data_IF_679300470290
#
_entry.id   IF_679300470290
#
_cell.length_a   1.000
_cell.length_b   1.000
_cell.length_c   1.000
_cell.angle_alpha   90.00
_cell.angle_beta   90.00
_cell.angle_gamma   90.00
#
_symmetry.space_group_name_H-M   'P 1'
#
loop_
_entity.id
_entity.type
_entity.pdbx_description
1 polymer ?
#
# COMPACT_ATOMS: atom_id res chain seq x y z
N UNK A 1 -13.35 9.75 0.70
CA UNK A 1 -13.20 8.35 1.42
C UNK A 1 -13.29 8.93 3.09
N UNK A 2 -13.70 7.05 4.24
CA UNK A 2 -13.62 7.25 5.35
C UNK A 2 -12.25 7.03 5.79
N UNK A 3 -11.55 7.63 7.21
CA UNK A 3 -10.29 6.61 7.63
C UNK A 3 -10.86 6.94 9.27
N UNK A 4 -10.84 5.92 9.79
CA UNK A 4 -10.90 5.76 11.53
C UNK A 4 -9.92 4.89 11.96
N UNK A 5 -9.64 4.39 13.19
CA UNK A 5 -9.13 4.04 14.11
C UNK A 5 -9.85 2.42 14.13
N UNK A 6 -9.15 1.63 14.50
CA UNK A 6 -9.59 0.38 15.05
C UNK A 6 -8.59 -0.69 15.66
N UNK A 7 -8.79 -0.87 16.90
CA UNK A 7 -8.07 -1.61 17.33
C UNK A 7 -6.82 -1.17 17.55
N UNK A 8 -6.58 0.39 17.25
CA UNK A 8 -5.10 1.00 17.16
C UNK A 8 -4.11 0.80 15.40
N UNK A 9 -4.90 0.42 14.57
CA UNK A 9 -5.17 -0.04 13.57
C UNK A 9 -5.41 1.59 12.80
N UNK A 10 -4.92 2.05 11.66
CA UNK A 10 -5.79 3.02 10.90
C UNK A 10 -5.96 2.21 9.57
N UNK A 11 -7.59 2.56 9.67
CA UNK A 11 -8.01 1.94 8.50
C UNK A 11 -8.71 3.25 7.39
N UNK A 12 -8.51 2.74 6.20
CA UNK A 12 -8.86 4.00 5.22
C UNK A 12 -9.87 3.11 4.24
N UNK A 13 -11.03 3.96 3.87
CA UNK A 13 -11.94 3.13 2.78
C UNK A 13 -11.78 4.35 2.14
N UNK A 14 -11.56 3.65 0.15
CA UNK A 14 -11.95 5.20 -0.30
C UNK A 14 -12.20 4.38 -1.88
N UNK A 15 -13.32 5.53 -2.57
CA UNK A 15 -13.30 5.21 -3.82
C UNK A 15 -12.36 5.26 -4.67
N UNK A 16 -12.06 4.39 -5.37
CA UNK A 16 -10.98 4.33 -6.31
C UNK A 16 -11.47 3.43 -7.93
N UNK A 17 -9.97 3.56 -8.82
CA UNK A 17 -10.31 3.09 -10.23
C UNK A 17 -9.64 1.98 -10.38
N UNK A 18 -9.63 0.83 -10.39
CA UNK A 18 -8.69 -0.19 -10.43
C UNK A 18 -7.74 0.06 -11.84
N UNK A 19 -6.35 0.20 -11.72
CA UNK A 19 -5.93 0.22 -12.66
C UNK A 19 -5.81 -0.43 -14.28
N UNK A 20 -6.41 -1.76 -14.29
CA UNK A 20 -6.29 -2.31 -15.30
C UNK A 20 -7.46 -2.60 -15.82
N UNK A 21 -8.75 -2.72 -14.75
CA UNK A 21 -10.05 -3.19 -15.46
C UNK A 21 -10.76 -1.69 -15.56
N UNK A 22 -10.23 -0.45 -15.05
CA UNK A 22 -10.65 0.97 -15.27
C UNK A 22 -11.95 0.81 -14.66
N UNK A 23 -12.20 -0.43 -13.75
CA UNK A 23 -14.14 -0.72 -13.24
C UNK A 23 -13.52 0.44 -11.77
N UNK A 24 -15.03 0.98 -11.49
CA UNK A 24 -14.71 1.51 -9.83
C UNK A 24 -14.91 0.31 -8.69
N UNK A 25 -14.07 0.70 -8.04
CA UNK A 25 -13.32 -0.18 -7.09
C UNK A 25 -13.27 0.01 -5.30
N UNK A 26 -13.72 0.00 -4.42
CA UNK A 26 -13.43 0.13 -3.13
C UNK A 26 -11.66 -0.23 -2.70
N UNK A 27 -11.18 0.77 -2.07
CA UNK A 27 -9.79 0.62 -1.76
C UNK A 27 -9.87 0.89 -0.29
N UNK A 28 -9.70 -0.47 0.77
CA UNK A 28 -9.45 -0.66 1.86
C UNK A 28 -8.34 -0.81 1.91
N UNK A 29 -7.52 -0.13 2.93
CA UNK A 29 -6.32 0.02 3.13
C UNK A 29 -6.21 0.03 4.93
N UNK A 30 -5.58 -0.91 5.59
CA UNK A 30 -4.64 -0.95 7.01
C UNK A 30 -3.49 -0.93 6.71
N UNK A 31 -3.08 0.39 7.71
CA UNK A 31 -1.66 0.91 8.32
C UNK A 31 -1.39 0.21 9.48
N UNK A 32 -0.22 -0.72 9.32
CA UNK A 32 0.00 -1.28 10.25
C UNK A 32 1.98 -0.81 10.63
N UNK A 33 2.35 -1.51 11.69
CA UNK A 33 3.93 -1.50 11.77
C UNK A 33 4.65 -1.88 10.75
N UNK A 34 5.63 -2.27 10.25
CA UNK A 34 6.76 -2.66 9.49
C UNK A 34 6.30 -4.22 9.49
N UNK A 35 6.63 -5.04 8.15
CA UNK A 35 6.66 -6.44 8.57
C UNK A 35 7.92 -6.97 9.58
N UNK A 36 8.02 -8.00 10.36
CA UNK A 36 9.24 -8.63 11.08
C UNK A 36 9.78 -9.44 10.44
N UNK A 37 9.15 -9.90 9.17
CA UNK A 37 9.54 -10.98 8.31
C UNK A 37 8.78 -11.03 6.95
N UNK A 38 9.47 -11.65 5.76
CA UNK A 38 8.87 -11.97 4.32
C UNK A 38 7.30 -13.07 4.51
N UNK A 39 7.61 -13.84 5.94
CA UNK A 39 6.42 -14.74 5.74
C UNK A 39 5.19 -14.16 6.52
N UNK A 40 5.23 -12.86 7.08
CA UNK A 40 4.02 -12.59 7.41
C UNK A 40 2.90 -12.60 6.42
N UNK A 41 3.61 -11.77 5.17
CA UNK A 41 3.30 -11.40 3.85
C UNK A 41 2.08 -12.68 3.68
N UNK A 42 2.73 -13.59 3.51
CA UNK A 42 2.96 -15.13 2.86
C UNK A 42 1.35 -15.48 3.88
N UNK A 43 1.65 -15.52 4.91
CA UNK A 43 0.45 -15.87 5.70
C UNK A 43 -0.67 -15.13 5.79
N UNK A 44 -0.72 -13.92 5.35
CA UNK A 44 -1.81 -12.69 5.65
C UNK A 44 -2.42 -13.10 3.82
N UNK A 45 -1.35 -13.46 3.16
CA UNK A 45 -1.93 -14.22 1.53
C UNK A 45 -2.84 -15.40 1.45
N UNK A 46 -2.52 -16.21 2.28
CA UNK A 46 -2.58 -17.49 1.92
C UNK A 46 -4.07 -17.40 3.57
N UNK A 47 -4.48 -16.30 3.99
CA UNK A 47 -5.30 -16.36 5.15
C UNK A 47 -6.52 -16.72 4.29
N UNK A 48 -7.44 -17.33 5.05
CA UNK A 48 -9.31 -17.70 4.44
C UNK A 48 -10.39 -16.16 4.70
N UNK A 49 -9.68 -15.47 5.40
CA UNK A 49 -10.58 -13.94 5.52
C UNK A 49 -10.25 -13.33 3.97
N UNK A 50 -9.14 -13.40 4.02
CA UNK A 50 -8.76 -12.54 2.37
C UNK A 50 -8.93 -13.40 1.42
N UNK A 51 -9.67 -15.00 1.17
CA UNK A 51 -10.31 -15.23 0.20
C UNK A 51 -11.72 -14.99 0.17
N UNK A 52 -11.94 -14.61 1.60
CA UNK A 52 -13.82 -14.72 1.84
C UNK A 52 -13.55 -12.71 1.39
N UNK A 53 -12.98 -11.93 1.64
CA UNK A 53 -12.86 -10.65 1.34
C UNK A 53 -12.71 -10.45 -0.37
N UNK A 54 -12.26 -11.51 -0.85
CA UNK A 54 -12.08 -11.20 -2.28
C UNK A 54 -13.18 -12.02 -3.05
N UNK A 55 -14.27 -12.89 -2.32
CA UNK A 55 -15.05 -12.92 -3.02
C UNK A 55 -15.97 -12.27 -3.91
N UNK A 56 -16.05 -12.59 -5.43
CA UNK A 56 -16.52 -11.62 -6.46
C UNK A 56 -15.55 -11.33 -7.70
N UNK A 57 -14.62 -11.30 -7.34
CA UNK A 57 -13.22 -10.88 -8.12
C UNK A 57 -13.00 -11.87 -8.41
N UNK A 58 -13.10 -12.89 -9.64
CA UNK A 58 -12.46 -14.62 -9.48
C UNK A 58 -11.56 -14.50 -10.60
N UNK A 59 -11.14 -13.57 -11.12
CA UNK A 59 -10.13 -12.80 -12.26
C UNK A 59 -8.77 -11.97 -12.42
N UNK A 60 -9.02 -11.87 -11.05
CA UNK A 60 -7.88 -10.97 -10.46
C UNK A 60 -7.15 -11.01 -9.24
N UNK A 61 -5.48 -11.52 -9.43
CA UNK A 61 -5.03 -11.72 -9.06
C UNK A 61 -3.99 -10.82 -7.97
N UNK A 62 -4.28 -9.81 -8.37
CA UNK A 62 -3.67 -8.37 -8.18
C UNK A 62 -4.63 -7.35 -7.63
N UNK A 63 -5.54 -7.36 -7.03
CA UNK A 63 -6.70 -7.16 -6.03
C UNK A 63 -6.27 -7.26 -4.37
N UNK A 64 -4.83 -7.44 -3.93
CA UNK A 64 -4.16 -7.49 -2.73
C UNK A 64 -3.05 -6.89 -2.60
N UNK A 65 -2.30 -6.06 -2.10
CA UNK A 65 -0.91 -5.39 -2.21
C UNK A 65 -0.62 -5.17 -0.64
N UNK A 66 0.96 -4.98 -0.98
CA UNK A 66 1.63 -4.64 0.15
C UNK A 66 2.92 -4.06 0.58
N UNK A 67 2.83 -3.33 1.25
CA UNK A 67 3.91 -2.40 1.51
C UNK A 67 4.19 -2.13 2.62
N UNK A 68 5.45 -1.71 3.31
CA UNK A 68 6.52 -1.97 4.50
C UNK A 68 5.37 -1.93 5.50
N UNK A 69 4.52 -0.93 6.03
CA UNK A 69 3.49 -0.28 6.84
C UNK A 69 2.18 -0.25 6.41
N UNK A 70 1.70 -1.20 5.50
CA UNK A 70 0.33 -0.87 5.31
C UNK A 70 0.25 -2.00 3.65
N UNK A 71 -1.31 -2.86 4.01
CA UNK A 71 -1.79 -3.71 3.23
C UNK A 71 -2.91 -3.42 2.98
N UNK A 72 -3.31 -3.40 1.65
CA UNK A 72 -4.41 -2.81 1.05
C UNK A 72 -5.48 -4.02 0.15
N UNK A 73 -6.04 -3.70 -0.41
CA UNK A 73 -7.11 -4.88 -0.76
C UNK A 73 -8.55 -3.74 -1.48
N UNK A 74 -8.09 -4.23 -3.01
CA UNK A 74 -8.95 -3.69 -3.91
C UNK A 74 -10.46 -4.01 -3.91
N UNK A 75 -12.08 -4.08 -3.13
CA UNK A 75 -12.94 -4.56 -3.54
C UNK A 75 -14.35 -3.92 -4.87
N UNK A 76 -14.48 -4.85 -5.62
CA UNK A 76 -15.41 -4.75 -6.01
C UNK A 76 -17.03 -4.75 -5.77
N UNK A 77 -17.83 -4.09 -5.41
CA UNK A 77 -18.62 -3.92 -5.23
C UNK A 77 -19.97 -4.28 -6.12
N UNK A 78 -21.05 -5.13 -6.30
CA UNK A 78 -21.67 -5.51 -7.26
C UNK A 78 -22.95 -4.91 -6.85
N UNK A 79 -23.88 -4.69 -7.39
CA UNK A 79 -25.35 -3.65 -7.28
C UNK A 79 -25.93 -4.50 -6.14
N UNK A 80 -26.05 -5.21 -6.52
CA UNK A 80 -26.69 -6.49 -5.87
C UNK A 80 -26.10 -6.64 -4.35
N UNK A 81 -25.09 -6.18 -3.80
CA UNK A 81 -24.13 -6.53 -2.74
C UNK A 81 -25.10 -5.42 -1.85
N UNK A 82 -25.37 -6.45 -0.59
CA UNK A 82 -25.82 -5.25 0.46
C UNK A 82 -24.67 -4.76 1.48
N UNK A 83 -24.91 -3.61 2.07
CA UNK A 83 -23.89 -2.58 3.10
C UNK A 83 -23.31 -3.63 4.01
N UNK A 84 -24.02 -4.73 4.48
CA UNK A 84 -23.34 -6.00 5.76
C UNK A 84 -22.47 -6.84 4.76
N UNK A 85 -22.87 -6.94 4.06
CA UNK A 85 -21.90 -7.96 3.04
C UNK A 85 -20.32 -7.47 2.80
N UNK A 86 -20.79 -6.22 2.01
CA UNK A 86 -19.64 -5.43 1.98
C UNK A 86 -18.68 -5.10 3.27
N UNK A 87 -19.46 -4.63 4.25
CA UNK A 87 -19.00 -4.81 5.85
C UNK A 87 -18.50 -5.75 6.41
N UNK A 88 -19.00 -7.41 6.06
CA UNK A 88 -18.00 -8.44 6.34
C UNK A 88 -16.90 -8.79 5.89
N UNK A 89 -16.99 -8.24 4.49
CA UNK A 89 -15.95 -8.32 3.37
C UNK A 89 -14.67 -7.72 3.84
N UNK A 90 -14.59 -6.40 4.11
CA UNK A 90 -13.70 -5.37 5.10
C UNK A 90 -13.58 -5.67 6.14
N UNK A 91 -14.16 -6.27 7.05
CA UNK A 91 -14.00 -7.34 8.10
C UNK A 91 -12.92 -8.61 8.56
N UNK A 92 -13.67 -8.90 7.40
CA UNK A 92 -12.85 -10.35 7.12
C UNK A 92 -11.16 -10.02 6.77
N UNK A 93 -11.27 -9.00 5.83
CA UNK A 93 -10.03 -8.75 5.38
C UNK A 93 -8.85 -7.37 6.64
N UNK A 94 -9.93 -7.23 7.40
CA UNK A 94 -9.14 -6.08 8.81
C UNK A 94 -8.49 -7.27 9.79
N UNK A 95 -9.38 -8.14 10.02
CA UNK A 95 -9.08 -9.60 10.70
C UNK A 95 -7.84 -10.38 9.99
N UNK A 96 -7.94 -10.62 8.96
CA UNK A 96 -6.63 -11.31 8.02
C UNK A 96 -5.27 -10.64 8.81
N UNK A 97 -5.23 -9.05 8.32
CA UNK A 97 -4.24 -8.70 8.57
C UNK A 97 -3.64 -8.14 9.65
N UNK A 98 -5.19 -7.79 10.51
CA UNK A 98 -4.54 -7.67 12.26
C UNK A 98 -4.04 -9.00 13.12
N UNK A 99 -4.07 -10.47 12.55
CA UNK A 99 -3.95 -11.64 13.13
C UNK A 99 -2.83 -11.66 13.29
N UNK A 100 -1.94 -10.69 11.46
CA UNK A 100 -0.39 -11.15 11.58
C UNK A 100 0.24 -10.16 11.15
N UNK A 101 -0.03 -8.78 11.83
CA UNK A 101 1.00 -7.61 11.94
C UNK A 101 0.25 -6.89 13.05
N UNK A 102 1.24 -6.02 13.39
CA UNK A 102 1.04 -5.09 14.36
C UNK A 102 0.60 -3.19 14.55
N UNK A 103 -0.16 -2.92 15.16
CA UNK A 103 -0.54 -2.00 15.08
C UNK A 103 0.50 -0.85 15.18
N UNK A 104 0.60 0.24 14.33
CA UNK A 104 1.84 1.42 14.44
C UNK A 104 1.50 1.79 16.59
N UNK A 105 2.94 1.63 17.21
CA UNK A 105 2.50 2.06 18.43
C UNK A 105 2.35 3.41 18.85
N UNK A 106 1.81 3.73 19.96
CA UNK A 106 1.35 5.33 20.04
C UNK A 106 2.87 6.16 20.39
N UNK A 107 3.03 7.19 20.19
CA UNK A 107 3.50 8.48 20.41
C UNK A 107 4.67 7.63 19.65
N UNK A 108 4.81 6.66 18.44
CA UNK A 108 6.16 6.45 17.89
C UNK A 108 5.95 6.87 16.40
N UNK A 109 6.79 8.11 16.01
CA UNK A 109 6.88 8.32 14.11
C UNK A 109 7.43 7.14 13.62
N UNK A 110 6.54 7.13 12.91
CA UNK A 110 6.77 5.79 11.06
C UNK A 110 7.96 6.29 10.38
N UNK A 111 8.32 7.54 10.38
CA UNK A 111 9.55 7.90 9.55
C UNK A 111 10.69 7.25 10.31
N UNK A 112 11.10 6.61 9.93
CA UNK A 112 12.67 5.50 10.49
C UNK A 112 13.93 5.82 10.40
N UNK A 113 13.79 7.17 9.51
CA UNK A 113 15.41 8.58 9.92
C UNK A 113 14.74 9.10 10.87
N UNK A 114 13.42 9.21 11.75
CA UNK A 114 13.15 10.00 12.75
C UNK A 114 14.49 10.64 13.66
N UNK A 115 14.47 12.13 13.99
CA UNK A 115 15.63 11.98 14.59
C UNK A 115 15.01 13.23 16.28
N UNK A 116 13.45 12.37 16.14
CA UNK A 116 12.82 13.20 17.55
C UNK A 116 13.46 14.76 18.09
N UNK A 117 13.20 15.62 17.90
CA UNK A 117 14.01 16.81 19.03
C UNK A 117 12.95 17.71 19.29
N UNK A 118 11.28 17.56 19.03
CA UNK A 118 10.63 18.61 19.34
C UNK A 118 9.63 17.76 20.85
N UNK A 119 9.86 16.41 20.96
CA UNK A 119 9.15 15.74 21.77
C UNK A 119 8.34 15.96 21.66
N UNK A 120 7.30 16.10 20.70
CA UNK A 120 5.68 16.20 20.29
C UNK A 120 5.58 14.86 19.72
N UNK A 121 4.10 14.74 19.77
CA UNK A 121 3.64 13.03 19.63
C UNK A 121 3.38 13.27 18.21
N UNK A 122 3.50 12.10 17.37
CA UNK A 122 2.72 11.85 16.22
C UNK A 122 1.48 12.31 15.98
N UNK A 123 1.08 12.80 14.16
CA UNK A 123 -0.26 12.75 14.29
C UNK A 123 -0.14 12.18 13.19
N UNK A 124 -1.77 12.18 13.12
CA UNK A 124 -1.96 11.58 10.75
C UNK A 124 -2.26 12.54 10.43
N UNK A 125 -1.57 12.38 9.02
CA UNK A 125 -1.86 13.17 7.69
C UNK A 125 -1.94 12.40 6.64
N UNK A 126 -2.49 13.21 5.73
CA UNK A 126 -2.23 12.30 4.17
C UNK A 126 -1.51 12.59 3.54
N UNK A 127 -0.79 12.23 3.01
CA UNK A 127 0.33 12.22 1.99
C UNK A 127 0.00 11.38 0.90
N UNK A 128 -0.83 12.14 -0.71
CA UNK A 128 -0.97 11.37 -1.45
C UNK A 128 -2.34 10.28 -1.51
N UNK A 129 -3.40 10.69 -0.56
CA UNK A 129 -4.36 10.04 -0.51
C UNK A 129 -3.78 8.94 0.72
N UNK A 130 -2.71 8.86 1.17
CA UNK A 130 -1.83 7.57 2.43
C UNK A 130 -1.95 8.48 3.37
N UNK A 131 -2.42 8.00 4.41
CA UNK A 131 -2.19 8.31 5.86
C UNK A 131 -0.81 7.99 6.14
N UNK A 132 0.09 8.62 6.99
CA UNK A 132 0.99 8.79 7.59
C UNK A 132 0.58 8.95 8.87
N UNK A 133 1.76 8.52 9.90
CA UNK A 133 1.82 8.63 11.35
C UNK A 133 3.28 9.26 11.93
N UNK A 134 3.21 10.58 11.09
CA UNK A 134 4.59 11.03 11.69
C UNK A 134 4.87 12.51 12.71
N UNK A 135 5.39 12.50 13.57
CA UNK A 135 6.10 13.87 14.13
C UNK A 135 5.74 15.02 13.38
N UNK A 136 5.77 16.63 14.04
CA UNK A 136 5.72 17.48 13.14
C UNK A 136 7.11 17.99 12.40
N UNK A 137 8.46 17.56 13.15
CA UNK A 137 9.37 17.59 12.56
C UNK A 137 9.33 16.39 11.29
N UNK A 138 9.06 15.66 11.47
CA UNK A 138 9.52 15.30 10.07
C UNK A 138 8.49 15.34 9.15
N UNK A 139 7.52 15.80 9.09
CA UNK A 139 6.35 16.77 8.66
C UNK A 139 7.06 18.11 7.45
N UNK A 140 6.96 18.86 8.67
CA UNK A 140 7.89 20.01 8.44
C UNK A 140 9.95 19.76 7.40
N UNK A 141 9.75 18.69 7.34
CA UNK A 141 10.86 18.69 6.58
C UNK A 141 10.35 17.70 5.22
N UNK A 142 9.14 17.48 4.81
CA UNK A 142 8.99 17.04 3.85
C UNK A 142 8.64 17.37 2.65
N UNK A 143 9.11 18.71 2.55
CA UNK A 143 8.71 19.63 1.11
C UNK A 143 10.58 19.77 0.59
N UNK A 144 11.48 19.84 1.72
CA UNK A 144 13.07 19.71 1.30
C UNK A 144 13.18 18.74 0.55
N UNK A 145 12.72 17.73 1.56
CA UNK A 145 12.99 15.80 1.12
C UNK A 145 12.69 15.95 -0.55
N UNK A 146 11.53 16.01 -0.75
CA UNK A 146 11.26 15.69 -2.15
C UNK A 146 11.11 16.72 -2.96
N UNK A 147 11.84 18.21 -2.60
CA UNK A 147 12.84 18.92 -3.88
C UNK A 147 14.20 18.12 -3.80
N UNK A 148 14.64 17.96 -2.97
CA UNK A 148 15.80 17.14 -2.99
C UNK A 148 15.88 16.10 -3.69
N UNK A 149 14.96 15.21 -3.71
CA UNK A 149 14.53 14.13 -4.32
C UNK A 149 14.43 14.25 -6.11
N UNK A 150 13.78 15.43 -6.01
CA UNK A 150 13.46 15.41 -7.56
C UNK A 150 14.55 15.93 -8.03
N UNK A 151 15.52 16.96 -7.30
CA UNK A 151 16.54 17.15 -8.40
C UNK A 151 17.81 16.49 -8.12
N UNK A 152 17.67 15.44 -7.61
CA UNK A 152 18.70 14.30 -7.34
C UNK A 152 18.25 13.43 -8.67
N UNK A 153 17.08 13.35 -8.66
CA UNK A 153 16.27 12.61 -10.08
C UNK A 153 16.32 13.07 -10.95
N UNK A 154 16.51 14.29 -11.39
CA UNK A 154 16.67 15.21 -12.51
C UNK A 154 18.38 15.32 -12.81
N UNK A 155 19.27 15.13 -11.88
CA UNK A 155 20.47 14.95 -12.16
C UNK A 155 21.38 13.61 -12.28
N UNK A 156 20.45 12.45 -12.01
CA UNK A 156 20.68 10.98 -12.31
C UNK A 156 20.64 11.23 -13.95
N UNK A 157 21.95 10.63 -14.30
CA UNK A 157 22.79 10.13 -15.73
C UNK A 157 21.28 9.42 -16.32
N UNK A 158 20.54 10.59 -17.01
CA UNK A 158 19.86 9.65 -17.86
C UNK A 158 20.34 8.52 -19.06
N UNK A 159 20.95 7.21 -18.16
CA UNK A 159 21.56 6.01 -19.56
C UNK A 159 20.44 5.78 -19.96
N UNK A 160 20.25 6.10 -20.65
CA UNK A 160 18.96 5.52 -22.04
C UNK A 160 19.66 4.41 -23.20
N UNK A 161 20.85 4.85 -23.59
CA UNK A 161 21.75 3.78 -24.00
C UNK A 161 21.93 2.77 -23.69
N UNK A 162 22.26 2.34 -22.48
CA UNK A 162 22.50 0.83 -21.67
C UNK A 162 20.96 0.17 -21.62
N UNK A 163 20.15 0.72 -21.17
CA UNK A 163 18.51 0.34 -21.24
C UNK A 163 17.62 0.08 -22.59
N UNK A 164 18.25 0.50 -23.60
CA UNK A 164 17.77 0.74 -25.18
C UNK A 164 19.24 -0.83 -25.44
N UNK A 165 20.09 -0.67 -25.19
CA UNK A 165 20.96 -1.90 -25.52
C UNK A 165 20.35 -3.38 -25.11
N UNK A 166 20.04 -3.06 -23.76
CA UNK A 166 19.78 -4.46 -23.01
C UNK A 166 18.36 -4.67 -23.88
N UNK A 167 17.45 -4.32 -23.71
CA UNK A 167 16.00 -4.17 -24.82
C UNK A 167 16.24 -4.71 -26.20
N UNK A 168 17.29 -4.26 -26.97
CA UNK A 168 17.35 -4.83 -28.24
C UNK A 168 17.93 -6.01 -27.98
N UNK A 169 18.92 -6.43 -26.98
CA UNK A 169 19.42 -7.84 -26.67
C UNK A 169 18.72 -9.19 -26.27
N UNK A 170 17.61 -8.73 -25.28
CA UNK A 170 16.83 -9.39 -25.27
C UNK A 170 15.40 -9.64 -26.33
N UNK A 171 15.32 -8.67 -27.44
CA UNK A 171 14.47 -8.97 -28.58
C UNK A 171 15.35 -10.23 -29.38
N UNK A 172 16.73 -9.90 -29.95
CA UNK A 172 17.44 -10.23 -30.76
C UNK A 172 17.75 -12.03 -30.32
N UNK A 173 17.61 -12.38 -29.13
CA UNK A 173 17.49 -13.55 -28.44
C UNK A 173 16.29 -13.88 -28.69
N UNK A 174 14.83 -13.49 -28.24
CA UNK A 174 13.68 -13.76 -28.60
C UNK A 174 13.57 -14.32 -29.84
N UNK A 175 13.83 -13.20 -30.79
CA UNK A 175 13.56 -13.74 -31.99
C UNK A 175 14.36 -15.20 -32.48
N UNK A 176 15.64 -14.96 -31.69
CA UNK A 176 16.68 -16.27 -32.69
C UNK A 176 15.94 -17.60 -32.00
N UNK A 177 15.40 -17.33 -30.65
CA UNK A 177 14.84 -18.57 -29.79
C UNK A 177 13.63 -19.34 -30.98
N UNK A 178 13.14 -18.11 -31.23
CA UNK A 178 11.68 -18.21 -32.16
C UNK A 178 11.48 -18.83 -33.34
N UNK A 179 12.99 -18.84 -34.52
CA UNK A 179 12.88 -18.76 -35.30
C UNK A 179 13.44 -20.86 -35.54
#
# INVERSE_FOLDING_TARGET
>A
YIIGLRSGYMVQIQKGMHSRTQRQVWVVLVRHAPYESPEQVDRIRSNQGIKAAQQGLKKFKDDLGFADTYTYIYLAIKPEETAFEISNRIQAFFQAVSMHTRPIPDGVCENDQCKRTSGELPEWFLLNGVPYYWCQDCISQLPDRLQASEQAYQQAPQNLLPGLLAGFGVALLGAVLWA
#
